data_IF_585073551116
#
_entry.id   IF_585073551116
#
_cell.length_a   1.000
_cell.length_b   1.000
_cell.length_c   1.000
_cell.angle_alpha   90.00
_cell.angle_beta   90.00
_cell.angle_gamma   90.00
#
_symmetry.space_group_name_H-M   'P 1'
#
loop_
_entity.id
_entity.type
_entity.pdbx_description
1 polymer ?
#
# COMPACT_ATOMS: atom_id res chain seq x y z
N UNK A 1 -3.62 5.56 -7.96
CA UNK A 1 -4.59 3.95 -7.38
C UNK A 1 -3.95 2.80 -8.67
N UNK A 2 -4.12 2.59 -9.95
CA UNK A 2 -3.87 1.65 -10.60
C UNK A 2 -2.22 0.94 -10.36
N UNK A 3 -1.32 1.66 -9.35
CA UNK A 3 -0.16 0.88 -9.34
C UNK A 3 -0.48 -0.23 -8.26
N UNK A 4 -1.76 -0.44 -7.50
CA UNK A 4 -1.83 -1.32 -6.45
C UNK A 4 -2.22 -2.18 -7.48
N UNK A 5 -3.31 -2.39 -9.08
CA UNK A 5 -3.46 -2.94 -9.34
C UNK A 5 -2.13 -3.76 -10.16
N UNK A 6 -1.42 -3.15 -10.66
CA UNK A 6 -0.23 -3.96 -11.02
C UNK A 6 0.07 -5.08 -10.04
N UNK A 7 0.75 -4.46 -9.23
CA UNK A 7 1.54 -5.17 -7.95
C UNK A 7 0.87 -6.29 -7.37
N UNK A 8 -0.56 -6.29 -7.43
CA UNK A 8 -1.53 -7.33 -6.81
C UNK A 8 -1.80 -8.33 -7.80
N UNK A 9 -1.43 -8.03 -8.90
CA UNK A 9 -1.82 -9.36 -10.19
C UNK A 9 -0.75 -9.96 -10.29
N UNK A 10 -0.24 -11.49 -10.17
CA UNK A 10 0.21 -12.41 -9.95
C UNK A 10 0.85 -12.42 -11.34
N UNK A 11 0.57 -12.60 -12.41
CA UNK A 11 0.99 -12.23 -13.92
C UNK A 11 1.94 -11.10 -14.30
N UNK A 12 2.01 -10.21 -13.44
CA UNK A 12 3.49 -9.29 -13.06
C UNK A 12 4.27 -9.56 -12.33
N UNK A 13 4.60 -10.78 -11.46
CA UNK A 13 5.56 -11.26 -10.79
C UNK A 13 6.58 -11.94 -11.09
N UNK A 14 7.97 -11.59 -11.05
CA UNK A 14 8.51 -10.51 -9.94
C UNK A 14 8.12 -9.06 -10.10
N UNK A 15 7.57 -8.39 -8.87
CA UNK A 15 7.90 -6.45 -9.15
C UNK A 15 8.54 -5.58 -8.30
N UNK A 16 9.10 -5.26 -8.40
CA UNK A 16 10.07 -4.18 -7.65
C UNK A 16 9.65 -2.59 -8.05
N UNK A 17 9.07 -3.13 -6.75
CA UNK A 17 8.31 -1.36 -5.78
C UNK A 17 9.82 -0.26 -5.31
N UNK A 18 9.80 0.89 -6.24
CA UNK A 18 10.37 1.78 -6.14
C UNK A 18 9.88 3.06 -5.49
N UNK A 19 10.46 4.49 -5.21
CA UNK A 19 10.49 5.65 -5.25
C UNK A 19 12.42 6.57 -5.45
N UNK A 20 12.17 7.56 -5.26
CA UNK A 20 13.54 8.12 -4.91
C UNK A 20 14.69 7.20 -4.04
N UNK A 21 13.79 7.28 -2.49
CA UNK A 21 14.28 6.44 -1.61
C UNK A 21 13.49 5.52 -1.45
N UNK A 22 12.75 4.49 -1.36
CA UNK A 22 11.60 3.84 -0.89
C UNK A 22 10.83 4.01 0.12
N UNK A 23 10.57 4.96 0.60
CA UNK A 23 10.25 5.78 1.74
C UNK A 23 8.37 5.85 1.55
N UNK A 24 8.02 7.17 0.91
CA UNK A 24 6.76 7.95 1.25
C UNK A 24 5.82 7.37 0.11
N UNK A 25 6.19 7.49 -1.09
CA UNK A 25 5.33 6.97 -1.96
C UNK A 25 5.49 4.78 -2.16
N UNK A 26 6.67 4.40 -1.92
CA UNK A 26 6.88 3.15 -1.71
C UNK A 26 5.96 2.92 -0.20
N UNK A 27 6.24 3.31 0.57
CA UNK A 27 5.63 2.74 1.87
C UNK A 27 4.39 3.15 1.92
N UNK A 28 3.79 4.31 1.40
CA UNK A 28 2.06 4.23 1.24
C UNK A 28 1.32 3.28 0.37
N UNK A 29 2.25 3.19 -1.04
CA UNK A 29 1.71 1.89 -1.61
C UNK A 29 1.66 0.62 -1.08
N UNK A 30 2.70 -0.32 -0.13
CA UNK A 30 2.92 -0.79 0.33
C UNK A 30 2.26 -1.36 1.75
N UNK A 31 1.77 -0.01 2.51
CA UNK A 31 0.77 0.06 3.16
C UNK A 31 -0.43 -0.16 2.67
N UNK A 32 -1.16 0.90 1.63
CA UNK A 32 -2.25 0.06 1.05
C UNK A 32 -1.82 -1.51 0.30
N UNK A 33 -1.07 -2.43 0.20
CA UNK A 33 -1.44 -3.59 0.30
C UNK A 33 -1.74 -4.21 1.70
N UNK A 34 -0.98 -3.81 2.88
CA UNK A 34 -0.91 -4.19 3.69
C UNK A 34 -2.84 -4.36 4.26
N UNK A 35 -3.02 -3.14 4.23
CA UNK A 35 -4.82 -2.55 4.31
C UNK A 35 -5.45 -3.91 3.96
N UNK A 36 -4.99 -4.47 2.81
CA UNK A 36 -6.02 -5.58 1.13
C UNK A 36 -5.38 -6.44 1.94
N UNK A 37 -4.10 -6.96 2.48
CA UNK A 37 -3.69 -8.15 3.45
C UNK A 37 -4.39 -8.11 4.98
N UNK A 38 -5.62 -7.43 4.95
CA UNK A 38 -6.06 -7.39 6.45
C UNK A 38 -5.55 -7.11 7.80
N UNK A 39 -4.63 -6.30 7.62
CA UNK A 39 -3.62 -5.80 8.63
C UNK A 39 -4.08 -4.98 9.30
N UNK A 40 -4.32 -4.89 10.60
CA UNK A 40 -4.52 -3.59 11.21
C UNK A 40 -3.93 -2.31 10.96
N UNK A 41 -4.70 -1.02 11.12
CA UNK A 41 -4.16 0.09 10.86
C UNK A 41 -2.80 0.37 11.92
N UNK A 42 -2.63 -0.35 12.79
CA UNK A 42 -1.41 -0.09 13.76
C UNK A 42 -0.40 -0.49 12.91
N UNK A 43 -0.36 -1.72 12.53
CA UNK A 43 0.90 -2.90 11.98
C UNK A 43 1.30 -1.67 10.62
N UNK A 44 0.34 -1.40 10.45
CA UNK A 44 0.53 -0.83 8.79
C UNK A 44 1.11 0.79 9.15
N UNK A 45 1.01 1.57 9.95
CA UNK A 45 1.60 2.56 10.07
C UNK A 45 2.97 2.39 10.99
N UNK A 46 2.88 0.95 11.63
CA UNK A 46 4.49 0.93 12.63
C UNK A 46 5.28 0.24 11.04
N UNK A 47 4.97 -0.39 10.27
CA UNK A 47 5.89 -0.83 8.63
C UNK A 47 5.99 0.37 8.22
N UNK A 48 5.37 1.53 7.72
CA UNK A 48 5.93 2.57 6.93
C UNK A 48 7.13 3.61 8.01
N UNK A 49 6.37 3.67 8.95
CA UNK A 49 7.14 4.30 10.18
C UNK A 49 8.51 3.91 10.07
N UNK A 50 8.76 2.38 10.14
CA UNK A 50 10.24 1.74 10.37
C UNK A 50 11.22 1.86 9.05
N UNK A 51 10.19 1.75 7.71
CA UNK A 51 11.25 1.98 6.52
C UNK A 51 11.22 3.63 6.18
N UNK A 52 10.41 4.55 6.48
CA UNK A 52 10.54 5.98 6.30
C UNK A 52 11.90 6.50 7.62
N UNK A 53 11.99 5.90 8.74
CA UNK A 53 12.48 6.42 9.30
C UNK A 53 12.81 7.44 10.28
N UNK A 54 13.36 8.15 10.20
CA UNK A 54 13.44 9.99 10.75
C UNK A 54 12.79 10.65 9.85
N UNK A 55 12.16 10.20 8.90
CA UNK A 55 11.71 11.44 7.52
C UNK A 55 10.66 10.13 7.47
N UNK A 56 9.61 9.95 8.60
CA UNK A 56 8.57 9.88 8.63
C UNK A 56 7.50 11.46 8.42
N UNK A 57 6.24 10.75 7.52
CA UNK A 57 5.13 11.92 7.53
C UNK A 57 4.31 12.32 8.13
N UNK A 58 3.40 12.88 8.68
CA UNK A 58 2.06 12.80 9.06
C UNK A 58 0.74 12.88 7.78
N UNK A 59 1.12 13.69 6.50
CA UNK A 59 0.50 13.79 6.18
C UNK A 59 0.60 12.03 5.06
N UNK A 60 1.59 11.40 4.87
CA UNK A 60 1.37 9.82 4.54
C UNK A 60 0.39 8.75 5.92
N UNK A 61 1.08 9.12 7.18
CA UNK A 61 -0.26 8.73 7.67
C UNK A 61 -1.65 8.48 7.45
N UNK A 62 -1.81 9.78 7.47
CA UNK A 62 -3.56 10.69 7.29
C UNK A 62 -3.76 9.99 5.87
N UNK A 63 -2.75 9.22 5.22
CA UNK A 63 -3.16 8.85 3.32
C UNK A 63 -3.76 7.36 4.22
N UNK A 64 -3.10 6.63 4.54
CA UNK A 64 -2.92 4.96 5.07
C UNK A 64 -4.24 4.94 5.79
N UNK A 65 -4.60 5.92 6.33
CA UNK A 65 -6.10 5.99 7.67
C UNK A 65 -6.79 5.74 6.57
N UNK A 66 -7.11 7.25 5.72
CA UNK A 66 -8.42 7.14 4.99
C UNK A 66 -8.26 6.38 3.68
N UNK A 67 -7.62 5.90 3.43
CA UNK A 67 -7.41 4.68 2.18
C UNK A 67 -8.41 3.71 2.63
N UNK A 68 -9.76 3.56 1.98
CA UNK A 68 -10.82 2.73 1.73
C UNK A 68 -10.41 1.60 0.81
N UNK A 69 -9.98 0.20 1.65
CA UNK A 69 -9.92 -1.08 0.67
C UNK A 69 -11.10 -1.66 -0.13
N UNK A 70 -12.62 -1.39 0.34
CA UNK A 70 -13.58 -2.00 0.26
C UNK A 70 -13.56 -1.68 -1.27
N UNK A 71 -13.45 -0.12 -1.59
CA UNK A 71 -13.39 0.00 -3.16
C UNK A 71 -12.69 -0.91 -4.41
N UNK A 72 -11.63 -1.07 -3.43
CA UNK A 72 -10.72 -2.37 -4.58
C UNK A 72 -10.81 -3.78 -4.71
N UNK A 73 -11.42 -4.52 -3.54
CA UNK A 73 -11.96 -5.75 -3.23
C UNK A 73 -13.54 -5.84 -4.01
N UNK A 74 -14.66 -4.90 -4.33
CA UNK A 74 -15.44 -4.66 -5.40
C UNK A 74 -14.43 -5.00 -6.71
N UNK A 75 -13.70 -4.05 -7.33
CA UNK A 75 -12.73 -4.39 -8.47
C UNK A 75 -12.41 -5.51 -8.88
N UNK A 76 -11.13 -6.12 -7.88
CA UNK A 76 -10.66 -7.16 -7.60
C UNK A 76 -11.21 -8.55 -8.69
N UNK A 77 -12.27 -8.63 -7.31
CA UNK A 77 -13.36 -9.34 -7.81
C UNK A 77 -13.92 -9.74 -9.80
N UNK A 78 -13.72 -8.14 -10.02
CA UNK A 78 -14.77 -8.28 -11.13
C UNK A 78 -13.47 -8.78 -12.32
N UNK A 79 -12.16 -8.48 -11.95
CA UNK A 79 -10.83 -9.05 -12.49
C UNK A 79 -10.80 -10.47 -12.46
N UNK A 80 -11.38 -11.10 -11.24
CA UNK A 80 -11.72 -12.49 -11.14
C UNK A 80 -12.21 -13.48 -11.85
N UNK A 81 -13.41 -12.51 -12.14
CA UNK A 81 -14.79 -13.35 -12.41
C UNK A 81 -14.80 -12.67 -14.17
#
# INVERSE_FOLDING_TARGET
MDTLRVIVDVRNQPVLVHCKRGKHRTGCLVGCLRKLQNWCLAAVVEEYKHFAGAKWRETDLKFLESFDVSCYCFEYFKYLL
#
